data_IF_360206241393
#
_entry.id   IF_360206241393
#
_cell.length_a   1.000
_cell.length_b   1.000
_cell.length_c   1.000
_cell.angle_alpha   90.00
_cell.angle_beta   90.00
_cell.angle_gamma   90.00
#
_symmetry.space_group_name_H-M   'P 1'
#
loop_
_entity.id
_entity.type
_entity.pdbx_description
1 polymer ?
#
# COMPACT_ATOMS: atom_id res chain seq x y z
N UNK A 1 -4.08 23.96 -19.14
CA UNK A 1 -2.28 23.63 -18.34
C UNK A 1 -2.37 23.70 -16.86
N UNK A 2 -1.58 22.61 -16.39
CA UNK A 2 -1.69 22.81 -14.73
C UNK A 2 -0.08 23.31 -14.39
N UNK A 3 0.16 24.32 -13.63
CA UNK A 3 0.79 24.96 -13.30
C UNK A 3 1.97 24.49 -12.00
N UNK A 4 3.03 23.50 -12.16
CA UNK A 4 4.07 22.57 -11.54
C UNK A 4 5.30 23.53 -11.10
N UNK A 5 4.98 25.04 -11.58
CA UNK A 5 6.02 26.09 -10.88
C UNK A 5 5.60 26.54 -9.80
N UNK A 6 3.82 27.38 -9.67
CA UNK A 6 3.33 27.54 -8.73
C UNK A 6 3.66 27.30 -7.10
N UNK A 7 4.91 27.88 -6.80
CA UNK A 7 4.74 27.40 -5.18
C UNK A 7 3.39 27.53 -4.46
N UNK A 8 2.84 26.69 -3.32
CA UNK A 8 1.78 26.31 -2.20
C UNK A 8 2.35 26.67 -1.28
N UNK A 9 2.01 27.51 -0.41
CA UNK A 9 2.51 27.70 1.00
C UNK A 9 1.47 26.73 1.54
N UNK A 10 2.34 25.77 2.45
CA UNK A 10 1.19 24.83 3.38
C UNK A 10 1.45 25.04 4.61
N UNK A 11 2.31 26.04 5.23
CA UNK A 11 2.65 26.17 6.81
C UNK A 11 1.40 27.27 7.40
N UNK A 12 1.12 26.82 8.81
CA UNK A 12 -0.40 27.30 9.48
C UNK A 12 -1.58 26.39 8.72
N UNK A 13 -1.40 25.51 7.64
CA UNK A 13 -2.38 24.65 7.38
C UNK A 13 -2.84 22.90 7.75
N UNK A 14 -2.37 22.88 9.22
CA UNK A 14 -1.92 22.01 9.53
C UNK A 14 -1.32 20.94 8.88
N UNK A 15 -0.89 20.89 8.36
CA UNK A 15 0.29 20.03 7.08
C UNK A 15 1.20 19.21 8.70
N UNK A 16 1.02 18.05 8.51
CA UNK A 16 1.91 17.38 9.46
C UNK A 16 3.45 17.45 8.23
N UNK A 17 3.70 17.54 7.35
CA UNK A 17 4.58 17.81 6.44
C UNK A 17 5.65 18.70 7.41
N UNK A 18 4.59 19.93 6.99
CA UNK A 18 5.38 21.06 6.79
C UNK A 18 5.07 21.62 8.59
N UNK A 19 4.41 21.74 9.39
CA UNK A 19 4.25 21.90 10.61
C UNK A 19 4.91 20.55 11.31
N UNK A 20 6.30 20.95 11.31
CA UNK A 20 7.37 20.11 12.67
C UNK A 20 6.83 20.26 14.05
N UNK A 21 5.83 18.93 14.33
CA UNK A 21 5.69 19.12 15.90
C UNK A 21 7.10 19.32 16.39
N UNK A 22 6.33 19.75 18.00
CA UNK A 22 7.29 19.56 18.99
C UNK A 22 7.91 18.49 19.39
N UNK A 23 9.63 18.75 19.53
CA UNK A 23 10.31 16.91 19.45
C UNK A 23 11.09 16.61 17.90
N UNK A 24 10.70 17.23 16.98
CA UNK A 24 12.00 17.09 16.14
C UNK A 24 12.77 18.31 16.11
N UNK A 25 12.95 19.44 17.14
CA UNK A 25 13.63 20.47 17.10
C UNK A 25 13.03 21.50 16.12
N UNK A 26 14.04 22.76 16.24
CA UNK A 26 13.79 24.03 15.45
C UNK A 26 14.28 23.51 14.21
N UNK A 27 13.56 23.29 13.15
CA UNK A 27 13.72 23.31 11.90
C UNK A 27 13.97 24.46 10.62
N UNK A 28 13.54 25.55 11.14
CA UNK A 28 13.67 26.96 10.23
C UNK A 28 14.65 27.01 8.86
N UNK A 29 14.16 27.07 7.73
CA UNK A 29 14.38 27.17 6.71
C UNK A 29 14.92 25.10 6.22
N UNK A 30 14.61 24.71 6.96
CA UNK A 30 14.66 23.34 5.85
C UNK A 30 13.76 22.94 5.64
N UNK A 31 13.76 22.43 4.43
CA UNK A 31 12.39 21.54 3.25
C UNK A 31 11.92 20.08 3.53
N UNK A 32 10.88 20.02 4.31
CA UNK A 32 10.22 18.54 4.18
C UNK A 32 10.39 17.46 3.13
N UNK A 33 11.27 16.59 3.76
CA UNK A 33 11.47 15.25 2.63
C UNK A 33 10.80 13.89 3.26
N UNK A 34 10.00 13.89 4.52
CA UNK A 34 10.05 12.98 5.03
C UNK A 34 8.60 12.24 4.85
N UNK A 35 7.69 12.76 4.58
CA UNK A 35 6.48 12.38 3.80
C UNK A 35 6.08 12.79 2.79
N UNK A 36 5.28 11.56 1.88
CA UNK A 36 4.98 11.19 0.57
C UNK A 36 4.23 12.17 0.02
N UNK A 37 3.86 13.26 0.94
CA UNK A 37 2.46 14.17 0.30
C UNK A 37 2.84 14.93 -1.01
N UNK A 38 2.19 15.18 -2.03
CA UNK A 38 2.98 16.45 -2.68
C UNK A 38 2.25 18.10 -2.33
N UNK A 39 3.79 18.40 -2.74
CA UNK A 39 3.60 19.72 -2.53
C UNK A 39 2.64 20.30 -3.94
N UNK A 40 2.49 20.21 -4.72
CA UNK A 40 1.69 20.59 -6.06
C UNK A 40 -0.23 20.65 -5.62
N UNK A 41 -0.49 21.94 -6.08
CA UNK A 41 -1.33 22.27 -6.43
C UNK A 41 -2.63 20.56 -6.75
N UNK A 42 -3.48 20.31 -5.92
CA UNK A 42 -4.53 19.12 -6.46
C UNK A 42 -5.35 19.78 -8.18
N UNK A 43 -5.60 19.36 -8.72
CA UNK A 43 -5.99 19.73 -10.16
C UNK A 43 -7.38 19.93 -9.78
N UNK A 44 -7.78 21.19 -11.19
CA UNK A 44 -9.01 21.92 -10.45
C UNK A 44 -10.42 21.12 -10.99
N UNK A 45 -10.27 19.66 -11.56
CA UNK A 45 -11.34 18.63 -11.86
C UNK A 45 -11.64 18.13 -10.54
N UNK A 46 -10.68 17.74 -9.87
CA UNK A 46 -10.65 17.00 -8.37
C UNK A 46 -11.18 18.10 -7.29
N UNK A 47 -11.03 19.66 -7.55
CA UNK A 47 -11.42 20.63 -6.64
C UNK A 47 -12.55 20.78 -7.12
N UNK A 48 -13.09 20.71 -7.87
CA UNK A 48 -14.31 21.02 -8.36
C UNK A 48 -15.42 20.00 -7.92
N UNK A 49 -14.89 19.12 -8.50
CA UNK A 49 -16.15 18.06 -8.03
C UNK A 49 -16.11 17.56 -6.13
N UNK A 50 -15.08 17.87 -5.77
CA UNK A 50 -15.35 18.62 -4.35
C UNK A 50 -16.20 19.32 -3.89
N UNK A 51 -15.94 20.46 -3.97
CA UNK A 51 -16.48 21.73 -4.18
C UNK A 51 -18.35 21.75 -4.26
N UNK A 52 -18.55 21.17 -5.85
CA UNK A 52 -19.91 20.71 -6.16
C UNK A 52 -20.96 19.72 -5.35
N UNK A 53 -19.54 18.42 -4.44
CA UNK A 53 -20.79 18.40 -3.53
C UNK A 53 -20.80 18.67 -2.52
N UNK A 54 -19.90 19.80 -2.04
CA UNK A 54 -19.49 20.72 -0.95
C UNK A 54 -21.43 21.59 -0.46
N UNK A 55 -21.05 21.80 -2.21
CA UNK A 55 -22.57 23.08 -2.47
C UNK A 55 -24.01 22.52 -2.61
N UNK A 56 -23.94 21.21 -2.09
CA UNK A 56 -25.22 20.27 -1.63
C UNK A 56 -25.22 20.18 -0.01
N UNK A 57 -26.20 21.30 0.48
CA UNK A 57 -26.54 20.87 2.04
C UNK A 57 -26.88 20.05 2.52
N UNK A 58 -26.97 19.13 1.78
CA UNK A 58 -27.21 17.53 3.62
C UNK A 58 -26.21 16.73 2.89
N UNK A 59 -25.24 16.26 3.98
CA UNK A 59 -24.21 15.85 4.27
C UNK A 59 -24.78 14.17 4.96
N UNK A 60 -25.51 13.33 4.15
CA UNK A 60 -26.17 11.88 4.96
C UNK A 60 -25.19 10.94 4.71
N UNK A 61 -25.48 10.02 4.57
CA UNK A 61 -24.87 8.41 4.15
C UNK A 61 -24.54 8.34 3.05
N UNK A 62 -23.70 7.87 2.01
CA UNK A 62 -23.36 7.58 0.85
C UNK A 62 -22.83 6.99 -0.11
N UNK A 63 -23.41 5.89 -0.56
CA UNK A 63 -23.06 4.90 -1.53
C UNK A 63 -21.63 5.24 -2.65
N UNK A 64 -20.67 4.53 -2.86
CA UNK A 64 -20.19 5.25 -3.97
C UNK A 64 -20.78 5.28 -5.20
N UNK A 65 -20.27 6.36 -6.05
CA UNK A 65 -20.97 6.98 -7.12
C UNK A 65 -20.64 5.48 -8.46
N UNK A 66 -21.38 5.61 -8.92
CA UNK A 66 -21.63 4.17 -9.97
C UNK A 66 -20.17 4.29 -11.15
N UNK A 67 -19.72 5.31 -11.28
CA UNK A 67 -18.74 5.23 -12.06
C UNK A 67 -17.26 5.02 -10.88
N UNK A 68 -17.16 4.95 -9.86
CA UNK A 68 -15.68 4.90 -9.02
C UNK A 68 -15.36 3.53 -9.43
N UNK A 69 -15.81 2.29 -9.50
CA UNK A 69 -15.28 1.03 -9.14
C UNK A 69 -14.93 0.74 -10.76
N UNK A 70 -15.37 1.37 -11.61
CA UNK A 70 -15.01 1.21 -13.25
C UNK A 70 -14.16 1.76 -13.38
N UNK A 71 -14.01 2.91 -12.88
CA UNK A 71 -12.75 4.27 -13.01
C UNK A 71 -11.50 3.46 -12.61
N UNK A 72 -11.43 2.73 -11.09
CA UNK A 72 -10.87 2.19 -10.23
C UNK A 72 -10.21 1.01 -11.42
N UNK A 73 -11.22 -0.21 -11.96
CA UNK A 73 -10.81 -1.30 -12.74
C UNK A 73 -10.44 -0.90 -14.27
N UNK A 74 -10.42 0.33 -14.73
CA UNK A 74 -10.39 1.03 -15.81
C UNK A 74 -8.69 1.51 -15.54
N UNK A 75 -8.14 2.05 -14.43
CA UNK A 75 -7.06 2.54 -14.22
C UNK A 75 -5.81 1.49 -14.15
N UNK A 76 -6.46 0.47 -13.30
CA UNK A 76 -5.33 -0.68 -13.15
C UNK A 76 -4.88 -1.69 -14.50
N UNK A 77 -6.29 -1.63 -15.46
CA UNK A 77 -5.94 -2.22 -16.52
C UNK A 77 -5.02 -1.47 -17.78
N UNK A 78 -5.87 -0.52 -17.68
CA UNK A 78 -4.33 0.81 -18.72
C UNK A 78 -3.11 0.89 -18.10
N UNK A 79 -3.01 1.00 -16.89
CA UNK A 79 -1.75 1.75 -15.91
C UNK A 79 -1.31 -0.04 -15.97
N UNK A 80 -1.18 -0.80 -15.43
CA UNK A 80 -0.54 -2.16 -14.40
C UNK A 80 -1.09 -3.38 -15.38
N UNK A 81 -1.90 -3.23 -16.23
CA UNK A 81 -2.18 -4.14 -17.23
C UNK A 81 -3.11 -5.69 -16.37
N UNK A 82 -3.76 -5.67 -15.28
CA UNK A 82 -4.24 -5.91 -14.49
C UNK A 82 -6.10 -5.48 -14.74
N UNK A 83 -7.19 -6.29 -15.10
CA UNK A 83 -7.96 -5.74 -14.57
C UNK A 83 -9.10 -6.52 -13.55
N UNK A 84 -9.18 -5.77 -12.57
CA UNK A 84 -9.62 -6.41 -11.16
C UNK A 84 -11.26 -6.76 -11.36
N UNK A 85 -11.89 -7.54 -11.25
CA UNK A 85 -13.55 -7.39 -11.43
C UNK A 85 -13.97 -5.90 -9.94
N UNK A 86 -15.06 -5.47 -10.58
CA UNK A 86 -15.22 -4.50 -10.22
C UNK A 86 -15.91 -5.16 -8.54
N UNK A 87 -16.57 -6.07 -8.24
CA UNK A 87 -17.53 -6.81 -6.74
C UNK A 87 -16.32 -7.27 -6.31
N UNK A 88 -15.32 -7.31 -6.63
CA UNK A 88 -13.94 -7.57 -5.46
C UNK A 88 -13.47 -6.22 -4.68
N UNK A 89 -14.42 -4.72 -5.52
CA UNK A 89 -13.49 -4.34 -4.67
C UNK A 89 -14.20 -3.85 -3.02
N UNK A 90 -13.54 -3.77 -2.67
CA UNK A 90 -14.14 -2.81 -0.93
C UNK A 90 -13.24 -1.62 -0.50
N UNK A 91 -14.39 -0.55 -0.31
CA UNK A 91 -13.44 0.71 0.19
C UNK A 91 -13.23 1.13 1.32
N UNK A 92 -11.71 1.73 1.63
CA UNK A 92 -11.77 1.35 2.97
C UNK A 92 -10.86 2.50 3.52
N UNK A 93 -10.91 3.33 4.64
CA UNK A 93 -10.65 5.14 5.04
C UNK A 93 -9.29 4.48 4.70
N UNK A 94 -8.06 4.33 3.81
CA UNK A 94 -6.84 3.97 3.57
C UNK A 94 -6.29 2.62 3.68
N UNK A 95 -5.29 2.31 3.11
CA UNK A 95 -4.18 1.44 3.11
C UNK A 95 -4.32 0.59 4.29
N UNK A 96 -3.71 1.16 5.26
CA UNK A 96 -3.79 0.86 6.81
C UNK A 96 -4.63 0.22 7.37
N UNK A 97 -6.17 0.64 7.07
CA UNK A 97 -7.42 0.38 8.00
C UNK A 97 -7.91 -0.49 7.11
N UNK A 98 -7.34 -0.94 5.64
CA UNK A 98 -7.66 -2.45 4.59
C UNK A 98 -6.79 -3.28 5.54
N UNK A 99 -5.14 -3.14 5.98
CA UNK A 99 -4.45 -4.06 6.27
C UNK A 99 -5.30 -4.51 7.55
N UNK A 100 -5.66 -3.70 8.46
CA UNK A 100 -6.35 -4.34 9.54
C UNK A 100 -7.86 -4.94 9.38
N UNK A 101 -8.48 -4.71 8.49
CA UNK A 101 -9.85 -5.26 8.21
C UNK A 101 -9.49 -6.37 7.69
N UNK A 102 -8.44 -6.45 6.92
CA UNK A 102 -8.03 -7.99 6.00
C UNK A 102 -7.67 -9.09 7.65
N UNK A 103 -6.57 -8.47 8.22
CA UNK A 103 -6.15 -9.04 9.25
C UNK A 103 -6.61 -9.34 10.07
N UNK A 104 -7.63 -9.17 10.17
CA UNK A 104 -8.74 -8.89 11.40
C UNK A 104 -9.76 -10.17 10.83
N UNK A 105 -10.08 -9.96 9.36
CA UNK A 105 -11.20 -10.86 8.96
C UNK A 105 -10.75 -12.03 8.28
N UNK A 106 -9.36 -12.60 8.19
CA UNK A 106 -8.69 -13.76 7.32
C UNK A 106 -7.93 -14.70 8.32
N UNK A 107 -6.99 -14.15 9.38
CA UNK A 107 -6.49 -14.71 10.44
C UNK A 107 -6.92 -14.85 11.96
N UNK A 108 -6.51 -15.86 12.08
CA UNK A 108 -7.35 -16.43 13.49
C UNK A 108 -5.78 -15.47 14.28
N UNK A 109 -6.60 -14.62 15.44
CA UNK A 109 -5.94 -14.23 16.35
C UNK A 109 -5.12 -15.41 17.13
N UNK A 110 -3.79 -14.56 17.35
CA UNK A 110 -2.75 -15.20 17.61
C UNK A 110 -1.51 -15.89 16.66
N UNK A 111 -2.31 -16.20 15.55
CA UNK A 111 -1.31 -16.46 14.86
C UNK A 111 -0.36 -15.49 13.92
N UNK A 112 0.77 -16.02 13.29
CA UNK A 112 1.45 -15.49 12.96
C UNK A 112 1.38 -14.67 11.22
N UNK A 113 2.16 -13.41 11.81
CA UNK A 113 1.75 -12.61 10.17
C UNK A 113 3.40 -12.15 10.15
N UNK A 114 3.52 -12.35 8.88
CA UNK A 114 5.37 -12.06 8.30
C UNK A 114 5.00 -10.57 7.45
N UNK A 115 6.64 -9.77 7.52
CA UNK A 115 6.50 -8.39 7.23
C UNK A 115 8.23 -8.76 6.71
N UNK A 116 8.78 -8.18 5.42
CA UNK A 116 10.29 -7.60 5.11
C UNK A 116 11.05 -6.83 5.93
N UNK A 117 11.96 -6.56 6.47
CA UNK A 117 12.37 -5.40 7.01
C UNK A 117 13.41 -4.91 6.51
N UNK A 118 13.95 -3.43 6.35
CA UNK A 118 13.05 -2.76 6.63
C UNK A 118 11.68 -2.44 6.12
N UNK A 119 10.79 -1.39 6.65
CA UNK A 119 9.49 -1.93 5.74
C UNK A 119 8.81 -0.59 6.50
N UNK A 120 7.80 0.08 5.87
CA UNK A 120 6.83 1.06 6.51
C UNK A 120 6.14 0.42 8.21
N UNK A 121 6.57 1.34 8.92
CA UNK A 121 6.11 1.08 10.12
C UNK A 121 4.86 0.50 10.79
N UNK A 122 3.71 1.04 10.10
CA UNK A 122 2.06 1.34 10.39
C UNK A 122 1.98 -0.54 9.72
N UNK A 123 2.98 -1.71 8.95
CA UNK A 123 2.65 -2.73 9.28
C UNK A 123 3.19 -3.27 10.54
N UNK A 124 3.80 -2.83 11.43
CA UNK A 124 4.04 -3.83 12.71
C UNK A 124 3.12 -2.82 13.69
N UNK A 125 2.26 -2.06 13.80
CA UNK A 125 1.72 -1.87 14.43
C UNK A 125 -0.17 -2.26 14.09
N UNK A 126 -0.47 -2.80 12.35
CA UNK A 126 -1.44 -3.57 12.21
C UNK A 126 -1.33 -5.08 12.27
N UNK A 127 -0.42 -6.00 12.34
CA UNK A 127 0.03 -6.53 12.59
C UNK A 127 -0.26 -6.84 14.23
N UNK A 128 0.68 -6.46 15.22
CA UNK A 128 0.61 -6.65 16.73
C UNK A 128 -0.86 -5.94 17.44
N UNK A 129 -1.49 -4.71 16.47
CA UNK A 129 -2.59 -4.34 17.51
C UNK A 129 -4.10 -4.90 16.82
N UNK A 130 -3.90 -5.64 15.51
CA UNK A 130 -4.67 -6.93 15.52
C UNK A 130 -4.87 -8.20 16.02
N UNK A 131 -3.48 -8.05 17.23
CA UNK A 131 -3.28 -9.33 18.05
C UNK A 131 -2.64 -10.79 16.94
N UNK A 132 -1.92 -10.70 16.68
CA UNK A 132 -1.18 -11.34 16.14
C UNK A 132 0.26 -11.16 16.31
N UNK A 133 1.02 -12.30 16.23
CA UNK A 133 2.25 -12.28 16.56
C UNK A 133 3.26 -12.28 15.32
N UNK A 134 4.07 -10.92 15.39
CA UNK A 134 4.80 -10.60 14.39
C UNK A 134 5.83 -11.64 14.02
N UNK A 135 5.99 -11.91 12.48
CA UNK A 135 7.43 -12.09 11.75
C UNK A 135 8.09 -11.64 11.44
N UNK A 136 9.43 -11.07 11.56
CA UNK A 136 10.55 -10.19 10.49
C UNK A 136 11.24 -11.23 10.04
N UNK A 137 10.75 -11.21 8.63
CA UNK A 137 11.92 -11.56 7.94
C UNK A 137 12.65 -10.42 7.32
N UNK A 138 13.79 -10.23 7.55
CA UNK A 138 15.00 -9.20 7.10
C UNK A 138 15.31 -9.75 5.52
N UNK A 139 15.50 -8.27 4.70
CA UNK A 139 15.77 -8.22 4.01
C UNK A 139 17.48 -8.59 2.95
N UNK A 140 17.91 -9.12 2.82
CA UNK A 140 19.47 -9.33 2.26
C UNK A 140 19.72 -7.70 1.84
N UNK A 141 20.96 -7.18 2.37
CA UNK A 141 21.51 -5.83 2.06
C UNK A 141 22.45 -6.24 1.77
N UNK A 142 23.02 -5.57 0.50
CA UNK A 142 24.65 -5.68 -0.67
C UNK A 142 24.67 -4.26 -1.26
N UNK A 143 25.28 -3.55 -1.52
CA UNK A 143 25.75 -3.16 -2.45
C UNK A 143 24.27 -1.63 -2.53
N UNK A 144 24.22 -1.43 -1.76
CA UNK A 144 23.29 -0.61 -1.62
C UNK A 144 22.02 -0.81 -2.10
N UNK A 145 21.45 -2.28 -2.40
CA UNK A 145 20.45 -2.85 -2.77
C UNK A 145 20.43 -4.03 -1.88
N UNK A 146 18.93 -4.24 -2.17
CA UNK A 146 17.64 -5.19 -1.21
C UNK A 146 17.04 -6.58 -1.92
N UNK A 147 17.54 -7.44 -1.03
CA UNK A 147 16.71 -8.42 -1.83
C UNK A 147 15.77 -9.44 -0.52
N UNK A 148 14.98 -10.02 -1.06
CA UNK A 148 14.29 -11.31 -0.59
C UNK A 148 15.24 -12.42 -0.05
N UNK A 149 15.32 -13.10 1.08
CA UNK A 149 16.04 -13.87 1.66
C UNK A 149 15.12 -14.95 1.50
N UNK A 150 14.86 -15.87 -0.15
CA UNK A 150 14.45 -16.79 0.00
C UNK A 150 14.14 -17.76 0.54
N UNK A 151 15.07 -17.89 1.09
CA UNK A 151 15.55 -19.82 2.47
C UNK A 151 14.97 -19.28 3.53
N UNK A 152 14.89 -18.22 4.35
CA UNK A 152 14.06 -17.76 5.56
C UNK A 152 13.26 -17.85 5.18
N UNK A 153 12.48 -17.05 4.28
CA UNK A 153 10.81 -16.54 3.61
C UNK A 153 10.23 -18.13 3.55
N UNK A 154 10.51 -19.23 3.15
CA UNK A 154 10.17 -20.39 2.65
C UNK A 154 10.32 -20.76 3.83
N UNK A 155 11.07 -20.90 4.46
CA UNK A 155 11.25 -21.60 6.03
C UNK A 155 10.13 -21.18 7.12
N UNK A 156 9.89 -18.97 7.30
CA UNK A 156 8.97 -19.26 8.05
C UNK A 156 7.91 -18.96 7.77
N UNK A 157 7.45 -19.45 6.45
CA UNK A 157 6.16 -19.75 5.81
C UNK A 157 5.90 -21.62 6.09
N UNK A 158 6.85 -22.20 6.41
CA UNK A 158 6.57 -23.71 6.36
C UNK A 158 6.87 -23.97 7.95
N UNK A 159 7.25 -22.67 8.79
CA UNK A 159 6.80 -23.11 10.17
C UNK A 159 5.71 -22.33 10.76
N UNK A 160 4.64 -22.08 9.92
CA UNK A 160 3.29 -22.24 10.40
C UNK A 160 2.80 -20.36 9.78
N UNK A 161 3.39 -19.55 9.29
CA UNK A 161 2.85 -18.38 8.94
C UNK A 161 1.63 -18.20 8.60
N UNK A 162 0.21 -17.46 8.75
CA UNK A 162 -0.81 -17.41 8.39
C UNK A 162 -1.19 -15.97 6.96
N UNK A 163 -0.63 -15.32 7.26
CA UNK A 163 -0.14 -14.30 6.02
C UNK A 163 0.74 -13.24 5.68
N UNK A 164 1.45 -12.91 5.04
CA UNK A 164 2.71 -11.98 4.71
C UNK A 164 1.40 -10.78 3.80
N UNK A 165 2.14 -9.81 4.93
CA UNK A 165 2.08 -8.04 4.59
C UNK A 165 3.17 -7.58 3.80
N UNK A 166 2.71 -7.18 2.56
CA UNK A 166 4.17 -6.61 1.70
C UNK A 166 4.13 -6.05 1.17
N UNK A 167 5.26 -5.17 0.68
CA UNK A 167 4.89 -3.62 0.19
C UNK A 167 5.83 -3.71 -1.52
N UNK A 168 4.84 -3.28 -2.19
CA UNK A 168 4.94 -3.23 -3.58
C UNK A 168 4.65 -2.17 -4.67
N UNK A 169 5.41 -0.76 -4.64
CA UNK A 169 6.74 -0.56 -4.47
C UNK A 169 7.25 -0.94 -2.93
N UNK A 170 8.52 -1.05 -2.35
CA UNK A 170 8.84 -1.47 -1.16
C UNK A 170 9.03 0.13 -0.34
N UNK A 171 8.75 0.67 0.43
CA UNK A 171 8.62 1.53 1.01
C UNK A 171 9.67 1.12 2.73
N UNK A 172 10.88 1.89 3.13
CA UNK A 172 11.33 2.97 2.70
C UNK A 172 12.68 2.68 1.45
N UNK A 173 12.49 1.25 1.36
CA UNK A 173 13.67 0.96 0.34
C UNK A 173 13.86 1.89 -0.87
N UNK A 174 12.99 2.03 -1.10
CA UNK A 174 12.61 2.01 -2.70
C UNK A 174 12.63 1.11 -4.03
N UNK A 175 12.45 0.14 -3.21
CA UNK A 175 12.61 -0.79 -4.97
C UNK A 175 11.09 -1.28 -5.15
N UNK A 176 11.44 -1.41 -6.97
CA UNK A 176 10.50 -1.98 -7.24
C UNK A 176 10.60 -3.53 -7.39
N UNK A 177 9.97 -4.30 -6.93
CA UNK A 177 10.28 -6.08 -7.19
C UNK A 177 9.95 -6.25 -8.69
N UNK A 178 11.07 -7.42 -9.12
CA UNK A 178 10.51 -7.65 -10.61
C UNK A 178 9.60 -8.53 -10.42
N UNK A 179 8.95 -9.16 -11.58
CA UNK A 179 8.29 -10.17 -11.93
C UNK A 179 8.89 -11.34 -11.81
N UNK A 180 9.71 -11.77 -11.55
CA UNK A 180 10.15 -13.38 -11.45
C UNK A 180 10.00 -13.34 -9.80
N UNK A 181 10.48 -12.01 -9.03
CA UNK A 181 10.63 -12.24 -7.61
C UNK A 181 8.67 -12.28 -7.10
N UNK A 182 8.22 -11.38 -8.10
CA UNK A 182 6.20 -10.95 -7.57
C UNK A 182 5.88 -12.40 -7.99
N UNK A 183 6.02 -13.15 -8.87
CA UNK A 183 5.91 -14.46 -9.37
C UNK A 183 5.98 -15.89 -7.72
N UNK A 184 7.56 -15.51 -7.64
CA UNK A 184 7.82 -16.42 -6.58
C UNK A 184 7.13 -16.34 -5.28
N UNK A 185 6.91 -14.97 -4.83
CA UNK A 185 6.34 -15.02 -3.64
C UNK A 185 5.16 -15.40 -3.60
N UNK A 186 4.34 -14.88 -4.59
CA UNK A 186 2.83 -15.51 -5.13
C UNK A 186 2.90 -17.56 -4.82
N UNK A 187 4.01 -17.99 -5.68
CA UNK A 187 3.94 -19.21 -5.63
C UNK A 187 4.09 -19.77 -4.57
N UNK A 188 5.24 -19.61 -3.48
CA UNK A 188 5.13 -19.67 -2.17
C UNK A 188 4.24 -19.52 -1.01
N UNK A 189 3.62 -18.40 -1.37
CA UNK A 189 2.27 -18.00 -0.31
C UNK A 189 1.32 -19.13 -1.12
N UNK A 190 0.81 -19.59 -2.14
CA UNK A 190 0.17 -20.77 -2.67
C UNK A 190 0.47 -21.97 -1.95
N UNK A 191 1.80 -22.41 -2.14
CA UNK A 191 2.39 -23.12 -1.79
C UNK A 191 2.37 -23.94 0.06
N UNK A 192 2.46 -22.84 0.40
CA UNK A 192 2.04 -22.98 1.76
C UNK A 192 0.91 -22.57 2.48
N UNK A 193 -0.44 -22.13 1.55
CA UNK A 193 -1.50 -22.08 1.53
C UNK A 193 -1.28 -20.41 3.27
N UNK A 194 -1.03 -19.70 2.38
CA UNK A 194 -0.77 -18.02 3.30
C UNK A 194 -1.00 -17.07 2.67
N UNK A 195 -2.12 -16.51 3.49
CA UNK A 195 -2.69 -14.60 2.53
C UNK A 195 -1.68 -13.77 2.28
N UNK A 196 -1.73 -13.60 0.85
CA UNK A 196 -1.06 -12.34 0.85
C UNK A 196 -1.80 -10.91 0.68
N UNK A 197 -1.19 -9.96 1.58
CA UNK A 197 -1.62 -8.89 1.61
C UNK A 197 -0.96 -7.93 0.69
N UNK A 198 -0.82 -7.74 -0.71
CA UNK A 198 0.46 -6.92 -1.34
C UNK A 198 -0.36 -5.09 -0.82
N UNK A 199 0.35 -4.25 0.03
CA UNK A 199 0.28 -3.06 -0.45
C UNK A 199 1.31 -2.32 -1.21
N UNK A 200 0.26 -1.82 -2.65
CA UNK A 200 0.67 -1.64 -4.21
C UNK A 200 0.43 0.40 -3.90
N UNK A 201 0.35 0.92 -2.60
CA UNK A 201 -0.32 2.02 -3.20
C UNK A 201 0.87 3.16 -3.93
N UNK A 202 2.13 2.70 -3.76
CA UNK A 202 2.83 3.38 -4.59
C UNK A 202 3.47 2.49 -6.08
N UNK A 203 2.46 1.81 -6.48
CA UNK A 203 2.43 1.02 -7.49
C UNK A 203 2.56 2.29 -8.95
N UNK A 204 2.06 3.51 -8.86
CA UNK A 204 2.31 4.29 -9.83
C UNK A 204 4.02 5.11 -10.38
N UNK A 205 4.65 4.91 -9.14
CA UNK A 205 5.69 5.53 -9.45
C UNK A 205 6.89 4.73 -9.26
N UNK A 206 5.90 4.13 -10.31
CA UNK A 206 7.91 3.09 -11.20
C UNK A 206 8.61 3.55 -11.68
N UNK A 207 9.28 4.46 -11.07
CA UNK A 207 10.29 5.96 -12.23
C UNK A 207 11.75 4.60 -13.04
N UNK A 208 11.85 3.27 -12.58
CA UNK A 208 12.89 2.83 -13.34
C UNK A 208 12.58 1.77 -13.89
N UNK A 209 10.96 0.94 -13.79
CA UNK A 209 10.58 -0.31 -14.13
C UNK A 209 9.10 -0.43 -13.72
N UNK A 210 8.44 -0.55 -14.81
CA UNK A 210 6.49 -0.93 -14.14
C UNK A 210 6.70 -1.08 -13.10
N UNK A 211 5.84 -1.32 -12.03
CA UNK A 211 5.03 -2.00 -11.01
C UNK A 211 4.75 -3.48 -11.30
N UNK A 212 4.89 -4.54 -11.13
CA UNK A 212 4.23 -5.74 -11.19
C UNK A 212 3.11 -5.81 -10.32
N UNK A 213 2.03 -6.16 -10.10
CA UNK A 213 0.92 -6.20 -9.13
C UNK A 213 0.71 -8.00 -9.18
N UNK A 214 0.33 -8.06 -7.85
CA UNK A 214 0.11 -9.32 -7.39
C UNK A 214 -0.89 -9.72 -7.94
N UNK A 215 -1.56 -8.80 -8.19
CA UNK A 215 -3.01 -9.15 -9.04
C UNK A 215 -3.13 -10.06 -10.47
N UNK A 216 -1.78 -9.76 -10.80
CA UNK A 216 -1.46 -10.24 -12.35
C UNK A 216 -1.82 -12.13 -12.19
N UNK A 217 -1.44 -12.76 -11.13
CA UNK A 217 -1.02 -14.01 -10.60
C UNK A 217 -2.38 -14.91 -10.02
N UNK A 218 -3.10 -14.02 -9.86
CA UNK A 218 -4.23 -14.93 -9.37
C UNK A 218 -4.65 -16.22 -9.88
N UNK A 219 -4.71 -16.41 -11.11
CA UNK A 219 -4.99 -17.60 -12.02
C UNK A 219 -4.32 -19.01 -11.67
N UNK A 220 -3.21 -18.46 -10.77
CA UNK A 220 -2.08 -19.26 -9.68
C UNK A 220 -2.50 -19.60 -8.58
N UNK A 221 -3.70 -18.56 -7.83
CA UNK A 221 -4.07 -18.93 -7.10
C UNK A 221 -5.57 -19.71 -7.19
N UNK A 222 -5.65 -21.31 -7.12
CA UNK A 222 -6.94 -22.04 -7.18
C UNK A 222 -7.67 -21.61 -5.84
N UNK A 223 -8.98 -20.98 -5.93
CA UNK A 223 -9.76 -20.58 -4.91
C UNK A 223 -9.96 -22.08 -5.17
N UNK A 224 -10.13 -22.74 -4.80
CA UNK A 224 -11.21 -24.01 -4.19
C UNK A 224 -12.17 -23.32 -2.88
N UNK A 225 -13.32 -23.60 -3.99
CA UNK A 225 -14.69 -22.74 -2.96
C UNK A 225 -14.60 -24.23 -2.12
N UNK A 226 -14.98 -23.48 -1.06
CA UNK A 226 -15.43 -24.90 0.24
C UNK A 226 -16.63 -25.49 0.08
#
# INVERSE_FOLDING_TARGET
MYDFDKVVDRRGTSSIKWNFQEGFGQHDGLLPYWIADTDFATVPEVMQAIQKRCDHPVIGYSDPLPGVYTAIQGWWDRRHGWKPETDWMLLSYGVVTGIYFTLDTVVPKGEKVLTFTPVYDPFFAAIKNSGHTLVDCPLDHKDNYYTINWELFEKELADGVKAVVFCNPHNPIGRVWTEEEMKKLVELCVKYNVYLLSDEIHCDFGLTRPCTTAGKYLSLIHISEP
#
